data_IF_582920212932
#
_entry.id   IF_582920212932
#
_cell.length_a   1.000
_cell.length_b   1.000
_cell.length_c   1.000
_cell.angle_alpha   90.00
_cell.angle_beta   90.00
_cell.angle_gamma   90.00
#
_symmetry.space_group_name_H-M   'P 1'
#
loop_
_entity.id
_entity.type
_entity.pdbx_description
1 polymer ?
#
# COMPACT_ATOMS: atom_id res chain seq x y z
N UNK A 1 -1.59 17.50 13.52
CA UNK A 1 -2.89 17.04 14.82
C UNK A 1 -3.12 16.93 15.71
N UNK A 2 -3.67 16.85 16.46
CA UNK A 2 -3.98 16.33 18.27
C UNK A 2 -4.49 14.71 17.82
N UNK A 3 -4.06 13.84 18.75
CA UNK A 3 -4.35 12.49 18.79
C UNK A 3 -4.87 12.19 20.05
N UNK A 4 -5.75 11.25 20.33
CA UNK A 4 -6.20 10.77 21.15
C UNK A 4 -5.71 9.30 21.28
N UNK A 5 -5.97 8.57 22.59
CA UNK A 5 -5.00 7.08 22.45
C UNK A 5 -6.72 7.11 23.27
N UNK A 6 -7.13 5.67 22.82
CA UNK A 6 -7.94 4.43 23.78
C UNK A 6 -7.54 3.35 23.92
N UNK A 7 -7.61 3.33 25.28
CA UNK A 7 -7.00 1.83 25.73
C UNK A 7 -7.94 0.88 25.88
N UNK A 8 -7.91 -0.14 25.89
CA UNK A 8 -9.04 -1.08 25.81
C UNK A 8 -8.05 -2.48 26.68
N UNK A 9 -8.98 -3.46 27.04
CA UNK A 9 -8.57 -5.01 27.17
C UNK A 9 -9.86 -5.11 26.38
N UNK A 10 -9.35 -6.66 25.87
CA UNK A 10 -9.56 -7.46 24.90
C UNK A 10 -10.29 -9.11 26.04
N UNK A 11 -11.14 -9.65 26.24
CA UNK A 11 -11.68 -10.86 26.23
C UNK A 11 -12.45 -11.50 25.38
N UNK A 12 -11.93 -11.61 23.87
CA UNK A 12 -12.91 -12.59 22.79
C UNK A 12 -12.74 -13.45 22.83
N UNK A 13 -13.95 -14.21 22.72
CA UNK A 13 -13.96 -15.68 22.53
C UNK A 13 -13.33 -16.34 21.31
N UNK A 14 -13.44 -15.97 20.41
CA UNK A 14 -13.63 -16.31 18.89
C UNK A 14 -11.98 -15.17 18.03
N UNK A 15 -11.07 -15.17 17.42
CA UNK A 15 -10.62 -14.30 16.97
C UNK A 15 -11.68 -13.60 15.63
N UNK A 16 -12.43 -13.65 15.25
CA UNK A 16 -13.13 -12.90 14.52
C UNK A 16 -14.19 -11.73 14.77
N UNK A 17 -14.20 -11.98 16.64
CA UNK A 17 -14.52 -10.44 17.24
C UNK A 17 -13.74 -9.81 17.39
N UNK A 18 -12.18 -9.99 17.42
CA UNK A 18 -11.54 -8.96 17.16
C UNK A 18 -11.86 -8.10 15.81
N UNK A 19 -11.68 -8.61 14.85
CA UNK A 19 -11.92 -8.36 13.32
C UNK A 19 -12.68 -7.21 13.36
N UNK A 20 -13.64 -8.19 13.63
CA UNK A 20 -15.29 -7.05 13.65
C UNK A 20 -15.19 -5.78 14.24
N UNK A 21 -14.44 -5.94 15.64
CA UNK A 21 -14.69 -5.11 16.30
C UNK A 21 -13.76 -3.87 15.83
N UNK A 22 -12.35 -4.23 15.55
CA UNK A 22 -11.58 -3.05 14.57
C UNK A 22 -11.75 -2.45 13.41
N UNK A 23 -12.86 -2.93 12.80
CA UNK A 23 -13.22 -2.41 11.53
C UNK A 23 -14.29 -1.79 12.24
N UNK A 24 -15.63 -1.99 13.23
CA UNK A 24 -16.23 -1.01 13.98
C UNK A 24 -15.51 0.46 13.80
N UNK A 25 -14.64 0.17 14.94
CA UNK A 25 -13.64 1.65 15.27
C UNK A 25 -13.18 2.19 14.18
N UNK A 26 -12.58 1.61 13.22
CA UNK A 26 -11.96 2.01 11.95
C UNK A 26 -13.15 3.03 11.24
N UNK A 27 -14.50 2.35 10.84
CA UNK A 27 -16.15 3.01 10.75
C UNK A 27 -15.88 4.12 11.76
N UNK A 28 -16.00 4.06 12.67
CA UNK A 28 -16.00 5.64 13.58
C UNK A 28 -14.89 6.50 13.44
N UNK A 29 -13.76 6.13 12.78
CA UNK A 29 -12.66 7.13 12.53
C UNK A 29 -11.57 7.06 13.18
N UNK A 30 -11.19 5.76 13.40
CA UNK A 30 -10.25 5.63 14.36
C UNK A 30 -8.89 5.45 13.45
N UNK A 31 -7.70 5.64 13.06
CA UNK A 31 -6.77 5.19 12.43
C UNK A 31 -6.27 4.09 12.00
N UNK A 32 -5.84 3.51 13.36
CA UNK A 32 -4.97 2.51 13.93
C UNK A 32 -5.08 1.46 15.35
N UNK A 33 -5.11 0.36 15.36
CA UNK A 33 -5.02 -0.60 16.29
C UNK A 33 -3.99 -1.27 16.36
N UNK A 34 -3.23 -0.95 17.70
CA UNK A 34 -2.05 -1.89 18.06
C UNK A 34 -2.25 -1.81 19.39
N UNK A 35 -1.95 -3.55 19.11
CA UNK A 35 -2.35 -4.55 20.31
C UNK A 35 -3.76 -3.80 20.99
N UNK A 36 -3.94 -3.40 22.31
CA UNK A 36 -5.14 -2.68 22.81
C UNK A 36 -5.20 -1.21 22.87
N UNK A 37 -4.09 -0.32 21.95
CA UNK A 37 -4.50 0.90 21.79
C UNK A 37 -4.87 1.42 20.16
N UNK A 38 -5.88 2.10 20.52
CA UNK A 38 -6.65 2.42 19.31
C UNK A 38 -6.52 4.13 19.35
N UNK A 39 -6.21 4.55 18.16
CA UNK A 39 -5.58 5.96 17.97
C UNK A 39 -6.47 6.82 17.23
N UNK A 40 -6.96 7.65 17.29
CA UNK A 40 -8.01 8.66 17.02
C UNK A 40 -7.78 10.19 16.76
N UNK A 41 -8.04 11.09 15.77
CA UNK A 41 -7.52 12.35 16.11
C UNK A 41 -8.83 12.97 16.87
N UNK A 42 -8.02 13.76 17.78
CA UNK A 42 -9.17 14.53 18.95
C UNK A 42 -10.21 15.16 18.57
N UNK A 43 -10.42 15.76 17.63
CA UNK A 43 -11.57 16.31 16.87
C UNK A 43 -12.69 15.18 16.37
N UNK A 44 -11.98 14.26 15.79
CA UNK A 44 -13.18 13.03 15.63
C UNK A 44 -13.62 12.19 16.61
N UNK A 45 -12.69 12.27 17.81
CA UNK A 45 -13.25 11.23 18.85
C UNK A 45 -14.11 12.39 19.53
N UNK A 46 -14.43 13.84 19.46
CA UNK A 46 -15.11 14.20 20.08
C UNK A 46 -16.38 14.67 19.58
N UNK A 47 -16.57 14.38 18.26
CA UNK A 47 -17.65 14.05 17.11
C UNK A 47 -18.06 12.54 17.64
N UNK A 48 -17.66 11.25 17.62
CA UNK A 48 -17.79 10.03 17.72
C UNK A 48 -17.99 9.41 18.91
N UNK A 49 -17.84 10.05 20.53
CA UNK A 49 -17.56 9.74 21.38
C UNK A 49 -18.88 8.85 21.71
N UNK A 50 -20.04 9.44 21.35
CA UNK A 50 -21.34 8.50 21.58
C UNK A 50 -21.53 7.06 20.61
N UNK A 51 -20.93 7.39 19.73
CA UNK A 51 -20.72 6.36 18.36
C UNK A 51 -19.57 5.37 19.01
N UNK A 52 -18.74 5.82 19.68
CA UNK A 52 -17.55 4.69 20.10
C UNK A 52 -18.43 4.17 21.41
N UNK A 53 -19.06 4.75 22.67
CA UNK A 53 -19.77 4.12 24.05
C UNK A 53 -20.84 2.84 23.26
N UNK A 54 -21.95 3.11 22.45
CA UNK A 54 -22.68 2.31 22.02
C UNK A 54 -21.71 1.05 21.13
N UNK A 55 -20.96 1.62 20.47
CA UNK A 55 -19.81 -0.01 19.90
C UNK A 55 -19.59 -0.75 21.27
N UNK A 56 -19.17 -0.11 22.11
CA UNK A 56 -18.55 -0.45 23.18
C UNK A 56 -19.51 -1.80 24.57
N UNK A 57 -20.65 -0.87 24.64
CA UNK A 57 -21.84 -1.37 24.82
C UNK A 57 -22.18 -2.50 24.54
N UNK A 58 -22.58 -2.48 23.06
CA UNK A 58 -22.63 -3.41 22.06
C UNK A 58 -22.01 -4.77 21.53
N UNK A 59 -20.62 -4.81 22.40
CA UNK A 59 -19.54 -5.42 21.92
C UNK A 59 -19.51 -6.38 23.18
N UNK A 60 -19.28 -7.72 23.36
CA UNK A 60 -19.15 -8.34 24.36
C UNK A 60 -17.64 -8.90 24.19
N UNK A 61 -17.08 -8.61 25.37
CA UNK A 61 -15.71 -9.12 25.28
C UNK A 61 -14.58 -7.85 25.27
N UNK A 62 -15.04 -6.28 25.23
CA UNK A 62 -14.55 -5.23 25.26
C UNK A 62 -15.26 -4.70 26.58
N UNK A 63 -14.11 -3.88 27.37
CA UNK A 63 -13.69 -2.99 27.83
C UNK A 63 -12.99 -1.62 27.69
N UNK A 64 -13.03 -0.14 27.30
CA UNK A 64 -12.56 0.47 27.72
C UNK A 64 -12.23 1.11 28.62
N UNK A 65 -10.52 1.34 29.29
CA UNK A 65 -10.07 0.58 30.18
C UNK A 65 -9.71 2.89 30.30
N UNK A 66 -9.15 3.46 29.43
CA UNK A 66 -9.35 5.24 29.66
C UNK A 66 -8.96 5.39 28.23
N UNK A 67 -9.26 7.04 28.13
CA UNK A 67 -8.87 7.14 27.08
C UNK A 67 -8.13 8.85 27.57
N UNK A 68 -6.22 9.35 26.79
CA UNK A 68 -5.75 10.48 27.03
C UNK A 68 -5.31 11.09 25.50
N UNK A 69 -5.11 12.09 26.01
CA UNK A 69 -5.08 12.94 25.10
C UNK A 69 -3.19 12.32 24.40
N UNK A 70 -2.63 12.54 23.29
CA UNK A 70 -1.29 11.99 23.01
C UNK A 70 -0.61 12.93 23.56
N UNK A 71 0.89 12.84 23.70
CA UNK A 71 1.42 14.16 24.21
C UNK A 71 1.73 14.89 23.05
N UNK A 72 1.93 16.29 22.90
CA UNK A 72 2.39 16.88 21.90
C UNK A 72 4.35 16.20 21.41
N UNK A 73 4.31 14.39 21.60
CA UNK A 73 5.80 14.52 21.29
C UNK A 73 5.68 13.90 19.64
N UNK A 74 6.32 14.85 18.89
CA UNK A 74 6.61 14.61 17.12
C UNK A 74 6.91 12.97 17.04
N UNK A 75 5.43 12.47 17.08
CA UNK A 75 5.08 10.63 16.78
C UNK A 75 6.30 10.30 15.96
N UNK A 76 6.20 11.10 14.87
CA UNK A 76 6.88 11.24 13.40
C UNK A 76 8.15 11.00 13.91
N UNK A 77 9.07 11.48 14.75
CA UNK A 77 10.00 11.75 15.11
C UNK A 77 10.77 10.52 16.01
N UNK A 78 9.65 10.64 16.80
CA UNK A 78 10.07 8.87 18.13
C UNK A 78 9.70 7.74 16.81
N UNK A 79 9.08 7.45 16.10
CA UNK A 79 8.55 6.99 14.85
C UNK A 79 10.04 6.53 13.30
N UNK A 80 10.13 7.54 13.78
CA UNK A 80 11.38 7.55 12.61
C UNK A 80 12.77 7.55 13.49
N UNK A 81 12.46 7.57 14.46
CA UNK A 81 13.83 6.99 15.63
C UNK A 81 13.75 5.17 15.71
N UNK A 82 12.47 4.81 15.77
CA UNK A 82 11.82 3.45 15.84
C UNK A 82 12.26 2.39 14.60
N UNK A 83 12.09 3.56 13.68
CA UNK A 83 12.18 2.93 11.88
C UNK A 83 13.07 3.21 11.29
N UNK A 84 14.38 2.82 10.99
CA UNK A 84 15.47 3.32 11.20
C UNK A 84 14.94 3.27 9.28
N UNK A 85 16.33 3.96 8.36
CA UNK A 85 16.14 3.62 6.48
C UNK A 85 16.38 2.58 6.55
N UNK A 86 15.71 1.76 5.81
CA UNK A 86 15.75 0.55 5.19
C UNK A 86 16.58 0.40 3.89
N UNK A 87 17.49 -0.13 4.00
CA UNK A 87 18.86 -0.55 2.88
C UNK A 87 18.01 -1.94 2.42
N UNK A 88 17.50 -1.42 0.86
CA UNK A 88 17.41 -2.57 0.27
C UNK A 88 18.28 -3.07 -0.76
N UNK A 89 18.20 -4.03 -2.04
CA UNK A 89 19.39 -4.54 -2.40
C UNK A 89 19.33 -2.80 -3.38
N UNK A 90 20.86 -2.75 -4.33
CA UNK A 90 21.34 -2.29 -4.98
C UNK A 90 21.60 -0.73 -3.97
N UNK A 91 21.83 -0.73 -2.88
CA UNK A 91 21.92 0.09 -2.29
C UNK A 91 20.49 1.42 -1.94
N UNK A 92 19.27 0.59 -2.12
CA UNK A 92 18.51 1.75 -2.22
C UNK A 92 17.57 2.32 -0.62
N UNK A 93 17.45 3.18 -0.52
CA UNK A 93 17.43 4.03 0.87
C UNK A 93 15.62 4.29 1.18
N UNK A 94 14.92 3.35 1.52
CA UNK A 94 13.67 3.66 2.03
C UNK A 94 13.55 4.38 3.62
N UNK A 95 12.76 5.56 3.68
CA UNK A 95 12.06 5.83 4.52
C UNK A 95 10.41 5.92 4.97
N UNK A 96 10.11 4.74 5.56
CA UNK A 96 8.57 3.71 5.24
C UNK A 96 7.41 4.70 5.60
N UNK A 97 8.09 6.01 6.72
CA UNK A 97 7.26 6.72 7.17
C UNK A 97 5.71 5.63 7.65
N UNK A 98 4.40 6.12 7.16
CA UNK A 98 3.27 5.35 7.73
C UNK A 98 2.69 4.74 6.30
N UNK A 99 3.63 4.45 5.27
CA UNK A 99 3.20 4.52 3.73
C UNK A 99 3.33 3.30 3.42
N UNK A 100 2.97 2.03 3.17
CA UNK A 100 3.17 0.83 2.70
C UNK A 100 3.78 0.84 1.25
N UNK A 101 4.87 -0.47 1.78
CA UNK A 101 5.90 -0.54 0.97
C UNK A 101 7.42 -0.70 1.09
N UNK A 102 7.72 -0.54 2.57
CA UNK A 102 9.11 -1.33 3.05
C UNK A 102 10.14 -1.77 2.47
N UNK A 103 9.32 -2.76 1.94
CA UNK A 103 10.47 -3.37 1.43
C UNK A 103 10.16 -5.07 1.79
N UNK A 104 10.22 -5.02 2.86
CA UNK A 104 10.07 -6.34 3.78
C UNK A 104 8.82 -7.56 3.32
N UNK A 105 7.33 -7.02 3.12
CA UNK A 105 6.63 -7.48 2.31
C UNK A 105 6.49 -8.62 1.09
N UNK A 106 6.18 -9.62 1.17
CA UNK A 106 6.53 -10.85 0.83
C UNK A 106 6.12 -10.39 -1.26
N UNK A 107 5.19 -9.10 -1.36
CA UNK A 107 4.63 -8.85 -2.44
C UNK A 107 5.25 -8.33 -2.42
N UNK A 108 6.20 -7.11 -2.27
CA UNK A 108 7.24 -5.97 -2.53
C UNK A 108 8.67 -6.49 -2.68
N UNK A 109 8.63 -7.68 -2.30
CA UNK A 109 9.81 -8.60 -2.38
C UNK A 109 9.86 -9.06 -3.48
N UNK A 110 8.74 -9.88 -4.16
CA UNK A 110 8.75 -10.54 -5.24
C UNK A 110 8.80 -9.56 -6.52
N UNK A 111 8.13 -8.12 -6.72
CA UNK A 111 7.75 -7.18 -7.46
C UNK A 111 9.46 -7.04 -7.64
N UNK A 112 10.17 -6.76 -6.51
CA UNK A 112 11.41 -6.24 -6.27
C UNK A 112 12.55 -7.13 -7.20
N UNK A 113 12.41 -8.12 -6.47
CA UNK A 113 13.28 -9.51 -7.48
C UNK A 113 12.93 -9.42 -8.60
N UNK A 114 12.00 -9.33 -9.28
CA UNK A 114 11.86 -9.56 -10.44
C UNK A 114 12.08 -7.85 -11.41
N UNK A 115 12.15 -6.64 -10.52
CA UNK A 115 12.80 -5.78 -11.49
C UNK A 115 14.26 -5.72 -11.56
N UNK A 116 14.80 -5.99 -10.73
CA UNK A 116 16.43 -6.53 -10.49
C UNK A 116 16.80 -6.94 -11.58
N UNK A 117 15.57 -8.15 -12.32
CA UNK A 117 15.84 -9.00 -13.30
C UNK A 117 15.79 -8.32 -14.67
N UNK A 118 14.77 -7.23 -14.95
CA UNK A 118 14.30 -6.92 -16.13
C UNK A 118 15.26 -5.66 -16.74
N UNK A 119 14.96 -5.86 -17.76
CA UNK A 119 16.07 -4.98 -18.32
C UNK A 119 15.23 -3.54 -18.82
N UNK A 120 14.97 -2.40 -17.98
CA UNK A 120 13.98 -1.54 -18.10
C UNK A 120 14.82 -0.24 -18.91
N UNK A 121 15.80 -0.14 -19.52
CA UNK A 121 16.60 0.55 -20.15
C UNK A 121 15.96 1.15 -21.36
N UNK A 122 15.35 2.66 -21.11
CA UNK A 122 14.69 3.25 -22.21
C UNK A 122 13.35 2.93 -22.05
N UNK A 123 12.45 2.06 -21.15
CA UNK A 123 10.72 2.27 -20.67
C UNK A 123 10.33 2.86 -20.03
N UNK A 124 9.53 3.52 -20.03
CA UNK A 124 8.23 4.05 -19.62
C UNK A 124 7.47 2.70 -18.76
N UNK A 125 7.37 3.70 -17.48
CA UNK A 125 6.92 3.00 -16.27
C UNK A 125 6.31 3.62 -15.41
N UNK A 126 4.22 2.96 -14.99
CA UNK A 126 3.81 4.02 -14.34
C UNK A 126 4.04 2.77 -12.87
N UNK A 127 4.14 3.10 -12.11
CA UNK A 127 3.66 2.68 -10.46
C UNK A 127 2.62 3.43 -9.80
N UNK A 128 1.35 2.11 -9.69
CA UNK A 128 0.24 2.92 -9.43
C UNK A 128 0.12 1.69 -8.17
N UNK A 129 -0.55 3.07 -7.36
CA UNK A 129 -0.40 2.89 -5.58
C UNK A 129 1.11 2.81 -5.74
N UNK A 130 2.04 3.63 -5.41
CA UNK A 130 3.05 3.65 -4.79
C UNK A 130 3.72 3.50 -3.27
N UNK A 131 2.80 3.61 -2.43
CA UNK A 131 3.30 4.06 -1.40
C UNK A 131 4.41 4.43 -1.06
N UNK A 132 5.61 3.82 -0.76
CA UNK A 132 7.06 4.72 -0.46
C UNK A 132 7.61 4.81 -1.50
N UNK A 133 7.16 4.55 -2.85
CA UNK A 133 7.29 4.90 -4.15
C UNK A 133 9.22 3.76 -4.36
N UNK A 134 8.75 2.75 -3.64
CA UNK A 134 10.27 1.49 -4.08
C UNK A 134 10.02 0.69 -4.96
N UNK A 135 9.18 0.85 -5.47
CA UNK A 135 9.30 -0.19 -7.26
C UNK A 135 9.30 0.88 -8.25
N UNK A 136 9.06 2.12 -8.11
CA UNK A 136 9.28 2.99 -9.16
C UNK A 136 10.34 3.45 -8.82
N UNK A 137 11.67 3.85 -7.70
CA UNK A 137 12.95 4.15 -7.63
C UNK A 137 13.71 2.72 -7.94
N UNK A 138 13.29 1.53 -7.85
CA UNK A 138 14.15 0.36 -8.80
C UNK A 138 14.06 0.61 -10.06
N UNK A 139 12.55 0.64 -10.55
CA UNK A 139 12.27 0.63 -11.83
C UNK A 139 13.21 2.28 -12.97
N UNK A 140 13.50 3.19 -12.15
CA UNK A 140 14.45 4.28 -12.35
C UNK A 140 15.80 3.64 -12.24
N UNK A 141 16.79 3.45 -11.51
CA UNK A 141 17.54 2.94 -11.01
C UNK A 141 17.87 1.92 -11.66
N UNK A 142 17.34 1.12 -12.49
CA UNK A 142 17.53 -0.10 -13.84
C UNK A 142 17.09 0.60 -14.83
N UNK A 143 17.07 2.07 -14.97
CA UNK A 143 17.66 2.59 -16.32
C UNK A 143 16.30 2.78 -17.13
N UNK A 144 14.77 2.86 -16.19
CA UNK A 144 13.57 3.18 -17.12
C UNK A 144 13.75 4.91 -17.43
N UNK A 145 13.57 5.00 -18.13
CA UNK A 145 13.89 6.37 -19.35
C UNK A 145 12.55 7.48 -18.48
N UNK A 146 11.24 7.04 -17.88
CA UNK A 146 10.12 8.00 -17.84
C UNK A 146 10.07 7.18 -16.59
N UNK A 147 9.46 7.49 -15.58
CA UNK A 147 8.81 6.82 -14.12
C UNK A 147 7.85 7.76 -13.89
N UNK A 148 6.13 7.49 -13.79
CA UNK A 148 5.17 7.84 -13.10
C UNK A 148 4.91 6.87 -11.93
N UNK A 149 4.87 8.09 -10.78
CA UNK A 149 3.93 6.98 -9.77
C UNK A 149 2.91 7.47 -9.00
N UNK A 150 2.00 7.03 -8.78
CA UNK A 150 0.87 7.25 -8.57
C UNK A 150 0.16 6.81 -6.94
N UNK A 151 -0.73 7.67 -5.89
CA UNK A 151 -1.27 7.23 -4.87
C UNK A 151 -2.53 7.98 -5.16
N UNK A 152 -3.81 7.22 -3.84
CA UNK A 152 -4.69 8.07 -3.79
C UNK A 152 -4.61 9.12 -2.47
N UNK A 153 -2.98 8.64 -1.72
CA UNK A 153 -2.55 9.31 -0.06
C UNK A 153 -1.86 10.24 -0.28
N UNK A 154 -2.18 10.97 -0.25
CA UNK A 154 -1.58 12.65 -0.05
C UNK A 154 -0.15 12.29 0.51
N UNK A 155 -0.35 11.36 1.59
CA UNK A 155 0.92 11.11 2.45
C UNK A 155 1.92 10.11 1.46
N UNK A 156 1.67 9.22 0.99
CA UNK A 156 2.17 8.35 0.10
C UNK A 156 2.85 9.23 -0.92
N UNK A 157 1.88 9.94 -1.33
CA UNK A 157 2.69 11.07 -2.66
C UNK A 157 3.99 12.08 -1.68
N UNK A 158 3.71 12.46 -1.19
CA UNK A 158 5.13 13.24 -0.19
C UNK A 158 6.22 11.96 0.02
N UNK A 159 5.95 10.89 0.81
CA UNK A 159 6.78 10.09 0.93
C UNK A 159 7.62 9.01 -0.39
N UNK A 160 6.82 9.00 -1.40
CA UNK A 160 7.66 8.85 -3.12
C UNK A 160 8.67 10.08 -2.87
N UNK A 161 7.87 11.00 -3.04
CA UNK A 161 8.85 12.28 -3.62
C UNK A 161 10.13 12.31 -2.34
N UNK A 162 10.19 12.33 -1.49
CA UNK A 162 11.42 12.05 -0.57
C UNK A 162 12.22 11.44 -0.81
N UNK A 163 11.98 9.99 -0.37
CA UNK A 163 12.54 8.56 -0.94
C UNK A 163 12.80 8.77 -2.53
N UNK A 164 12.77 9.27 -3.27
CA UNK A 164 12.84 9.46 -4.92
C UNK A 164 14.08 10.35 -4.86
N UNK A 165 13.83 11.57 -3.70
CA UNK A 165 15.09 12.16 -3.65
C UNK A 165 16.32 11.95 -3.28
N UNK A 166 15.90 11.01 -2.07
CA UNK A 166 16.93 10.32 -1.08
C UNK A 166 17.92 9.27 -2.08
N UNK A 167 17.52 8.65 -2.92
CA UNK A 167 17.77 7.81 -4.21
C UNK A 167 18.72 8.32 -4.92
N UNK A 168 18.14 9.75 -5.66
CA UNK A 168 18.98 10.40 -6.24
C UNK A 168 18.15 10.56 -7.98
N UNK A 169 16.97 9.95 -7.31
CA UNK A 169 16.27 9.52 -9.02
C UNK A 169 15.25 10.66 -9.03
N UNK A 170 14.37 10.83 -10.13
CA UNK A 170 13.42 11.43 -10.98
C UNK A 170 12.42 10.91 -11.11
N UNK A 171 11.19 10.98 -10.57
CA UNK A 171 10.30 10.30 -10.68
C UNK A 171 8.69 11.15 -10.55
N UNK A 172 8.02 11.25 -11.85
CA UNK A 172 6.83 12.19 -11.64
C UNK A 172 5.69 11.87 -11.16
N UNK A 173 5.55 12.28 -9.54
CA UNK A 173 5.02 11.34 -8.68
C UNK A 173 3.38 12.62 -8.42
N UNK A 174 2.20 11.88 -8.54
CA UNK A 174 0.58 12.17 -8.45
C UNK A 174 -0.21 11.96 -7.86
N UNK A 175 -0.63 12.65 -7.06
CA UNK A 175 -1.93 11.83 -6.35
C UNK A 175 -3.50 11.95 -7.47
N UNK A 176 -3.56 10.89 -7.29
CA UNK A 176 -4.81 10.40 -8.37
C UNK A 176 -5.21 9.11 -7.70
N UNK A 177 -6.38 8.74 -7.85
CA UNK A 177 -7.42 7.44 -7.63
C UNK A 177 -7.18 6.30 -8.90
N UNK A 178 -6.98 7.11 -9.99
CA UNK A 178 -6.93 5.89 -11.29
C UNK A 178 -5.88 6.17 -12.08
N UNK A 179 -5.29 5.36 -12.12
CA UNK A 179 -4.01 5.05 -13.30
C UNK A 179 -4.30 6.38 -14.10
N UNK A 180 -2.84 7.29 -14.26
CA UNK A 180 -3.10 8.75 -15.35
C UNK A 180 -2.74 8.17 -16.73
N UNK A 181 -3.91 8.58 -17.95
CA UNK A 181 -3.90 8.66 -19.09
C UNK A 181 -2.10 8.52 -19.57
N UNK A 182 -1.90 7.38 -20.46
CA UNK A 182 -0.66 7.72 -20.98
C UNK A 182 -0.14 6.55 -21.70
N UNK A 183 1.01 5.91 -22.03
CA UNK A 183 1.50 4.90 -22.83
C UNK A 183 3.06 4.41 -21.90
N UNK A 184 2.88 3.32 -21.84
CA UNK A 184 3.59 2.29 -20.30
C UNK A 184 3.96 1.27 -21.27
N UNK A 185 5.37 1.12 -20.83
CA UNK A 185 5.97 -0.64 -21.39
C UNK A 185 5.89 -1.15 -20.26
N UNK A 186 5.89 -1.17 -19.35
CA UNK A 186 5.31 -1.24 -17.99
C UNK A 186 4.73 -1.06 -16.71
N UNK A 187 3.67 -1.66 -16.52
CA UNK A 187 2.92 -1.13 -15.25
C UNK A 187 2.98 -2.15 -13.68
N UNK A 188 3.68 -1.31 -12.92
CA UNK A 188 3.57 -1.70 -11.39
C UNK A 188 2.08 -1.51 -10.83
N UNK A 189 1.24 -2.07 -10.21
CA UNK A 189 0.86 -2.20 -9.31
C UNK A 189 0.95 -3.52 -8.07
N UNK A 190 1.16 -3.35 -6.66
CA UNK A 190 0.87 -3.37 -5.79
C UNK A 190 -0.23 -3.15 -4.83
N UNK A 191 -1.26 -3.40 -4.75
CA UNK A 191 -2.43 -3.00 -4.20
C UNK A 191 -3.65 -4.24 -4.12
N UNK A 192 -4.76 -3.55 -3.62
CA UNK A 192 -5.58 -5.19 -3.36
C UNK A 192 -6.60 -5.20 -4.75
N UNK A 193 -6.83 -6.74 -4.72
CA UNK A 193 -6.96 -7.55 -5.90
C UNK A 193 -8.45 -6.66 -6.69
N UNK A 194 -9.37 -5.85 -5.97
CA UNK A 194 -10.39 -5.36 -5.99
C UNK A 194 -10.73 -4.16 -6.87
N UNK A 195 -9.13 -3.31 -6.29
CA UNK A 195 -9.05 -2.56 -7.14
C UNK A 195 -8.28 -2.56 -8.60
N UNK A 196 -7.07 -3.61 -8.56
CA UNK A 196 -6.80 -4.06 -9.91
C UNK A 196 -7.63 -5.00 -10.58
N UNK A 197 -8.83 -5.04 -10.10
CA UNK A 197 -9.97 -5.98 -11.04
C UNK A 197 -10.46 -4.47 -11.75
N UNK A 198 -11.37 -3.83 -11.11
CA UNK A 198 -11.30 -2.05 -11.74
C UNK A 198 -10.80 -1.76 -12.51
N UNK A 199 -9.75 -1.77 -12.27
CA UNK A 199 -8.34 -0.71 -13.35
C UNK A 199 -7.97 -1.45 -14.19
N UNK A 200 -8.30 -2.79 -14.07
CA UNK A 200 -7.28 -3.17 -15.57
C UNK A 200 -7.79 -3.05 -16.79
N UNK A 201 -9.05 -2.75 -17.37
CA UNK A 201 -9.35 -1.85 -18.27
C UNK A 201 -8.58 -0.99 -18.73
N UNK A 202 -8.02 -0.08 -18.27
CA UNK A 202 -7.42 0.98 -17.86
C UNK A 202 -5.68 0.46 -18.33
N UNK A 203 -5.29 -0.45 -17.43
CA UNK A 203 -3.97 -0.58 -17.63
C UNK A 203 -3.68 -1.55 -19.21
N UNK A 204 -4.59 -2.05 -19.49
CA UNK A 204 -4.93 -2.82 -21.00
C UNK A 204 -4.50 -1.49 -21.65
N UNK A 205 -5.44 -0.60 -21.47
CA UNK A 205 -5.70 0.19 -22.52
C UNK A 205 -4.03 1.05 -22.49
N UNK A 206 -3.70 1.29 -21.46
CA UNK A 206 -2.03 2.85 -21.63
C UNK A 206 -0.98 1.61 -21.11
N UNK A 207 -0.99 0.04 -21.36
CA UNK A 207 -0.54 -0.15 -21.86
C UNK A 207 0.62 0.02 -23.58
N UNK A 208 1.37 0.02 -23.96
CA UNK A 208 1.99 0.19 -25.09
C UNK A 208 1.66 -1.67 -25.82
N UNK A 209 1.94 -1.75 -27.31
CA UNK A 209 2.10 -2.75 -28.04
C UNK A 209 3.30 -3.58 -27.05
N UNK A 210 3.29 -4.69 -26.68
CA UNK A 210 4.53 -5.46 -26.32
C UNK A 210 4.18 -5.15 -24.42
N UNK A 211 3.82 -4.45 -24.35
CA UNK A 211 4.08 -3.65 -23.06
C UNK A 211 3.35 -4.71 -21.43
N UNK A 212 3.83 -4.81 -20.74
CA UNK A 212 3.59 -5.22 -19.61
C UNK A 212 2.97 -4.62 -18.23
N UNK A 213 2.00 -5.47 -17.94
CA UNK A 213 1.77 -5.27 -16.26
C UNK A 213 1.89 -6.36 -15.16
N UNK A 214 2.48 -5.99 -14.07
CA UNK A 214 2.61 -6.71 -13.13
C UNK A 214 2.23 -6.54 -11.80
N UNK A 215 1.37 -7.33 -10.97
CA UNK A 215 0.35 -7.12 -10.57
C UNK A 215 0.68 -7.99 -9.04
N UNK A 216 0.18 -7.15 -7.63
CA UNK A 216 0.85 -8.25 -6.94
C UNK A 216 -0.06 -7.02 -5.92
N UNK A 217 -0.14 -7.78 -4.41
CA UNK A 217 -0.90 -7.38 -3.03
C UNK A 217 -2.08 -8.15 -3.23
N UNK A 218 -2.25 -9.67 -3.64
CA UNK A 218 -3.35 -10.64 -3.00
C UNK A 218 -3.04 -11.76 -3.07
N UNK A 219 -3.77 -12.97 -2.33
CA UNK A 219 -3.27 -13.76 -2.75
C UNK A 219 -3.09 -15.03 -3.71
N UNK A 220 -2.70 -16.39 -4.03
CA UNK A 220 -2.65 -17.27 -4.64
C UNK A 220 -3.91 -17.44 -4.96
N UNK A 221 -4.86 -17.74 -4.14
CA UNK A 221 -6.28 -17.81 -4.18
C UNK A 221 -7.10 -17.23 -4.98
N UNK A 222 -6.83 -16.02 -5.58
CA UNK A 222 -7.20 -15.05 -6.03
C UNK A 222 -6.27 -15.04 -7.59
N UNK A 223 -5.83 -15.53 -8.09
CA UNK A 223 -5.18 -15.87 -9.62
C UNK A 223 -5.68 -15.87 -10.31
N UNK A 224 -6.63 -17.33 -10.06
CA UNK A 224 -7.38 -17.33 -11.42
C UNK A 224 -8.58 -16.21 -11.69
N UNK A 225 -8.85 -15.84 -10.63
CA UNK A 225 -9.80 -14.38 -11.10
C UNK A 225 -8.73 -13.36 -11.49
N UNK A 226 -7.93 -12.88 -11.58
CA UNK A 226 -7.24 -11.80 -11.88
C UNK A 226 -6.28 -11.85 -13.29
N UNK A 227 -6.09 -13.29 -13.30
CA UNK A 227 -6.05 -14.30 -14.94
C UNK A 227 -7.43 -13.77 -15.68
N UNK A 228 -8.27 -14.12 -15.41
CA UNK A 228 -9.59 -14.12 -16.25
C UNK A 228 -10.23 -12.93 -16.33
N UNK A 229 -10.02 -12.11 -15.08
CA UNK A 229 -10.42 -10.68 -16.00
C UNK A 229 -9.07 -9.74 -16.37
N UNK A 230 -7.90 -10.36 -16.54
CA UNK A 230 -6.76 -9.68 -17.15
C UNK A 230 -7.20 -10.15 -19.22
N UNK A 231 -7.60 -11.33 -19.37
CA UNK A 231 -8.10 -11.61 -20.21
C UNK A 231 -9.29 -11.68 -20.85
N UNK A 232 -9.92 -11.37 -20.39
CA UNK A 232 -11.53 -10.26 -20.50
C UNK A 232 -10.92 -8.93 -21.51
N UNK A 233 -10.07 -7.82 -20.90
CA UNK A 233 -9.47 -6.94 -21.33
C UNK A 233 -8.25 -7.17 -22.31
N UNK A 234 -7.99 -8.85 -23.04
CA UNK A 234 -6.66 -8.57 -23.64
C UNK A 234 -5.33 -8.59 -23.62
N UNK A 235 -5.12 -8.90 -22.21
CA UNK A 235 -4.17 -9.23 -21.85
C UNK A 235 -3.78 -10.21 -21.54
N UNK A 236 -2.67 -10.96 -21.27
CA UNK A 236 -2.36 -12.72 -21.97
C UNK A 236 -1.45 -12.83 -20.23
N UNK A 237 -1.70 -13.62 -20.05
CA UNK A 237 -0.89 -14.20 -18.61
C UNK A 237 0.71 -14.92 -18.85
N UNK A 238 1.80 -13.96 -18.60
CA UNK A 238 2.99 -14.63 -18.93
C UNK A 238 3.38 -15.90 -17.61
N UNK A 239 3.87 -14.92 -16.22
CA UNK A 239 4.04 -15.53 -15.36
C UNK A 239 3.15 -15.57 -14.05
N UNK A 240 3.87 -16.58 -13.26
CA UNK A 240 2.85 -16.08 -11.63
C UNK A 240 4.15 -16.50 -10.76
N UNK A 241 4.39 -15.97 -9.81
CA UNK A 241 5.76 -16.38 -8.49
C UNK A 241 4.23 -16.16 -7.49
N UNK A 242 5.08 -17.19 -6.62
CA UNK A 242 4.47 -16.89 -5.01
C UNK A 242 5.69 -16.61 -3.88
N UNK A 243 5.06 -16.36 -2.70
CA UNK A 243 6.24 -16.77 -1.74
C UNK A 243 4.66 -16.40 -0.26
N UNK A 244 4.76 -17.20 0.58
CA UNK A 244 4.24 -18.08 1.18
C UNK A 244 2.69 -18.07 0.39
N UNK A 245 1.47 -17.47 0.93
CA UNK A 245 0.02 -17.41 0.91
C UNK A 245 0.15 -16.45 -0.68
N UNK A 246 0.94 -15.23 -0.93
CA UNK A 246 1.31 -14.24 -1.89
C UNK A 246 1.02 -14.67 -2.82
N UNK A 247 0.79 -13.30 -3.78
CA UNK A 247 1.07 -13.74 -5.05
C UNK A 247 1.42 -12.60 -5.94
N UNK A 248 2.30 -12.59 -7.24
CA UNK A 248 2.59 -11.86 -8.21
C UNK A 248 2.29 -12.29 -9.90
N UNK A 249 1.74 -11.76 -10.60
CA UNK A 249 1.27 -12.02 -11.76
C UNK A 249 2.10 -11.17 -12.75
N UNK A 250 2.59 -11.50 -13.97
CA UNK A 250 3.01 -10.98 -15.23
C UNK A 250 2.13 -11.35 -16.21
N UNK A 251 1.50 -10.08 -16.70
CA UNK A 251 0.60 -10.40 -17.67
C UNK A 251 1.35 -9.45 -18.73
N UNK A 252 1.03 -9.18 -20.46
CA UNK A 252 1.43 -8.71 -21.64
C UNK A 252 0.34 -8.48 -22.49
N UNK A 253 0.34 -6.90 -23.00
CA UNK A 253 -0.57 -6.79 -23.61
C UNK A 253 0.06 -7.47 -25.27
N UNK A 254 -0.85 -7.58 -26.43
CA UNK A 254 -0.15 -8.88 -27.27
C UNK A 254 -0.45 -7.47 -28.39
#
# INVERSE_FOLDING_TARGET
>A
MKYSVAHFAFSFAEPWQEDLFTQSLFDIGFDTLDANDAYIQTHLLDAHRTDLQQLIEATEGVELLSIEACKDENWNAVWEAEHPIEELPMGVKIIPHCAFGAGHHETTGMMIAALMKADLNGKSVLDNGCGTGVLGIFAALRGAKSVVATDIDDKSVANTEENAALNGVKIDVRLCDTPPAGQYDLILANIHRNILLEQMPLYARYLNTDGQVWLSGFYEADCPTLISGAEAVGLKHIATQSDGDWCMLQLAKN
#
